data_IF_996279833697
#
_entry.id   IF_996279833697
#
_cell.length_a   1.000
_cell.length_b   1.000
_cell.length_c   1.000
_cell.angle_alpha   90.00
_cell.angle_beta   90.00
_cell.angle_gamma   90.00
#
_symmetry.space_group_name_H-M   'P 1'
#
loop_
_entity.id
_entity.type
_entity.pdbx_description
1 polymer ?
#
# COMPACT_ATOMS: atom_id res chain seq x y z
N UNK A 1 9.35 -4.81 21.19
CA UNK A 1 8.36 -3.91 21.82
C UNK A 1 7.15 -4.53 20.96
N UNK A 2 5.78 -4.55 21.76
CA UNK A 2 4.70 -4.59 21.22
C UNK A 2 4.46 -3.68 21.48
N UNK A 3 3.07 -2.92 20.37
CA UNK A 3 2.35 -1.39 20.76
C UNK A 3 1.25 -2.08 21.67
N UNK A 4 1.62 -1.12 22.95
CA UNK A 4 0.36 -1.71 24.11
C UNK A 4 -0.56 -0.51 24.44
N UNK A 5 -0.54 0.54 23.40
CA UNK A 5 -1.85 1.58 23.41
C UNK A 5 -2.32 1.63 22.26
N UNK A 6 -4.09 1.14 22.40
CA UNK A 6 -4.50 1.16 21.16
C UNK A 6 -5.28 2.61 20.89
N UNK A 7 -4.96 3.44 21.87
CA UNK A 7 -6.08 5.15 21.91
C UNK A 7 -4.90 5.62 21.21
N UNK A 8 -3.78 5.55 20.63
CA UNK A 8 -2.65 6.22 19.92
C UNK A 8 -2.95 6.00 18.79
N UNK A 9 -3.66 5.04 18.01
CA UNK A 9 -3.94 4.29 16.28
C UNK A 9 -5.14 5.23 16.06
N UNK A 10 -5.46 5.08 14.94
CA UNK A 10 -7.01 4.00 14.87
C UNK A 10 -7.67 2.69 14.60
N UNK A 11 -8.83 2.71 14.74
CA UNK A 11 -9.42 1.29 14.61
C UNK A 11 -8.76 0.39 13.78
N UNK A 12 -8.71 0.85 12.62
CA UNK A 12 -7.61 0.19 11.41
C UNK A 12 -6.28 -0.33 11.41
N UNK A 13 -5.71 0.97 12.27
CA UNK A 13 -4.29 0.87 12.02
C UNK A 13 -3.77 -0.16 13.01
N UNK A 14 -4.71 0.06 13.98
CA UNK A 14 -4.93 -0.60 15.47
C UNK A 14 -4.64 -2.37 15.02
N UNK A 15 -5.45 -2.81 14.32
CA UNK A 15 -6.05 -4.20 13.18
C UNK A 15 -4.71 -4.60 12.59
N UNK A 16 -4.46 -3.82 12.04
CA UNK A 16 -3.56 -3.99 11.22
C UNK A 16 -2.54 -4.80 11.86
N UNK A 17 -1.91 -3.56 13.07
CA UNK A 17 -0.66 -3.93 13.81
C UNK A 17 -0.93 -5.21 14.70
N UNK A 18 -2.51 -5.02 15.22
CA UNK A 18 -2.56 -6.35 15.92
C UNK A 18 -2.60 -7.49 14.67
N UNK A 19 -2.85 -7.28 13.98
CA UNK A 19 -2.95 -8.99 12.28
C UNK A 19 -0.95 -8.74 11.68
N UNK A 20 -0.61 -7.92 12.01
CA UNK A 20 1.02 -8.04 11.64
C UNK A 20 1.64 -9.37 12.50
N UNK A 21 1.32 -9.77 13.55
CA UNK A 21 2.06 -10.79 14.01
C UNK A 21 1.36 -12.39 13.22
N UNK A 22 -0.15 -11.91 12.88
CA UNK A 22 -0.31 -13.25 11.94
C UNK A 22 0.31 -13.69 10.45
N UNK A 23 0.51 -11.96 10.32
CA UNK A 23 1.76 -12.08 9.03
C UNK A 23 2.75 -12.74 8.90
N UNK A 24 3.69 -12.19 10.07
CA UNK A 24 4.54 -12.74 10.82
C UNK A 24 5.18 -14.30 10.84
N UNK A 25 3.41 -14.61 11.25
CA UNK A 25 3.44 -16.34 11.34
C UNK A 25 3.17 -17.16 10.38
N UNK A 26 2.84 -16.33 8.95
CA UNK A 26 2.09 -17.51 7.73
C UNK A 26 3.45 -17.09 7.07
N UNK A 27 4.47 -15.65 6.90
CA UNK A 27 5.94 -15.74 6.67
C UNK A 27 6.92 -16.72 6.88
N UNK A 28 6.67 -17.45 8.37
CA UNK A 28 7.43 -18.38 8.87
C UNK A 28 8.54 -17.98 9.54
N UNK A 29 8.86 -16.11 9.73
CA UNK A 29 9.51 -15.46 9.99
C UNK A 29 9.56 -15.29 11.70
N UNK A 30 10.38 -15.37 12.88
CA UNK A 30 10.66 -15.41 14.26
C UNK A 30 10.57 -13.62 15.14
N UNK A 31 10.79 -12.60 13.47
CA UNK A 31 10.58 -11.45 14.50
C UNK A 31 9.61 -10.57 13.21
N UNK A 32 8.65 -9.44 14.33
CA UNK A 32 7.54 -9.17 13.70
C UNK A 32 8.61 -7.63 13.35
N UNK A 33 8.57 -7.76 12.32
CA UNK A 33 9.00 -6.69 10.97
C UNK A 33 8.72 -5.39 10.23
N UNK A 34 9.04 -4.48 9.96
CA UNK A 34 7.79 -3.74 9.10
C UNK A 34 7.33 -4.10 8.17
N UNK A 35 7.78 -4.82 7.11
CA UNK A 35 7.14 -5.95 6.21
C UNK A 35 5.84 -6.14 6.31
N UNK A 36 5.69 -6.72 7.69
CA UNK A 36 4.39 -7.67 8.02
C UNK A 36 3.48 -6.98 8.18
N UNK A 37 3.90 -5.36 9.17
CA UNK A 37 3.23 -4.49 9.37
C UNK A 37 2.27 -3.79 8.42
N UNK A 38 3.24 -3.51 7.09
CA UNK A 38 2.76 -3.44 5.56
C UNK A 38 1.83 -4.07 5.17
N UNK A 39 2.31 -5.53 5.01
CA UNK A 39 0.78 -6.32 4.36
C UNK A 39 -0.03 -6.57 5.22
N UNK A 40 -0.42 -6.24 6.45
CA UNK A 40 -1.57 -6.04 7.13
C UNK A 40 -2.26 -4.81 7.15
N UNK A 41 -1.68 -4.21 6.43
CA UNK A 41 -2.24 -2.26 6.30
C UNK A 41 -2.92 -2.59 4.63
N UNK A 42 -2.06 -3.16 4.18
CA UNK A 42 -2.46 -3.56 2.52
C UNK A 42 -3.59 -4.71 2.74
N UNK A 43 -3.56 -5.61 3.56
CA UNK A 43 -4.62 -6.93 3.72
C UNK A 43 -6.11 -6.04 3.89
N UNK A 44 -6.13 -5.11 4.73
CA UNK A 44 -7.53 -4.91 4.80
C UNK A 44 -8.45 -4.13 4.16
N UNK A 45 -9.30 -4.79 3.96
CA UNK A 45 -10.32 -4.14 3.14
C UNK A 45 -10.84 -2.88 2.61
N UNK A 46 -10.72 -2.57 1.92
CA UNK A 46 -10.87 -1.02 1.73
C UNK A 46 -10.27 -0.45 2.81
N UNK A 47 -9.63 -0.23 3.08
CA UNK A 47 -8.28 0.62 3.60
C UNK A 47 -7.44 1.56 3.51
N UNK A 48 -7.60 2.29 3.82
CA UNK A 48 -6.78 3.69 2.94
C UNK A 48 -5.75 3.60 2.80
N UNK A 49 -4.56 2.83 3.12
CA UNK A 49 -2.80 2.18 2.49
C UNK A 49 -3.07 1.41 1.38
N UNK A 50 -4.25 0.65 0.96
CA UNK A 50 -4.65 0.17 -0.04
C UNK A 50 -5.08 1.15 -0.90
N UNK A 51 -6.21 1.84 -0.63
CA UNK A 51 -6.35 2.79 -1.75
C UNK A 51 -4.90 4.33 -2.12
N UNK A 52 -4.49 4.36 -1.27
CA UNK A 52 -3.05 5.47 -1.49
C UNK A 52 -2.22 4.63 -2.61
N UNK A 53 -1.76 3.23 -2.25
CA UNK A 53 -1.51 2.53 -3.12
C UNK A 53 -1.60 2.33 -4.72
N UNK A 54 -2.67 2.00 -4.96
CA UNK A 54 -3.56 2.05 -5.97
C UNK A 54 -3.12 3.26 -6.99
N UNK A 55 -3.64 4.51 -5.98
CA UNK A 55 -3.55 5.87 -6.56
C UNK A 55 -2.17 6.46 -7.25
N UNK A 56 -1.08 6.02 -6.67
CA UNK A 56 0.27 5.80 -6.70
C UNK A 56 0.91 4.85 -8.36
N UNK A 57 0.15 3.85 -7.97
CA UNK A 57 0.64 3.15 -9.26
C UNK A 57 0.07 3.66 -10.67
N UNK A 58 -1.56 4.23 -10.47
CA UNK A 58 -2.33 4.95 -11.73
C UNK A 58 -1.39 5.27 -12.15
N UNK A 59 -1.12 6.67 -11.36
CA UNK A 59 -0.18 7.76 -11.39
C UNK A 59 1.06 7.17 -12.47
N UNK A 60 1.78 6.43 -11.91
CA UNK A 60 3.18 5.72 -12.41
C UNK A 60 2.56 5.31 -14.32
N UNK A 61 1.58 4.35 -14.06
CA UNK A 61 1.43 3.44 -15.20
C UNK A 61 0.74 4.52 -16.31
N UNK A 62 0.76 5.80 -16.07
CA UNK A 62 -0.42 6.88 -17.18
C UNK A 62 1.12 6.96 -17.94
N UNK A 63 0.16 6.40 -19.74
CA UNK A 63 1.57 6.66 -20.46
C UNK A 63 1.87 7.79 -21.06
N UNK A 64 3.15 8.86 -20.98
CA UNK A 64 2.97 10.01 -20.87
C UNK A 64 2.30 10.80 -21.81
N UNK A 65 1.57 11.65 -20.83
CA UNK A 65 0.26 12.46 -21.93
C UNK A 65 0.90 13.19 -23.08
N UNK A 66 0.79 12.42 -24.32
CA UNK A 66 0.99 12.71 -25.43
C UNK A 66 0.73 14.26 -25.77
N UNK A 67 1.87 15.56 -25.69
CA UNK A 67 1.86 16.63 -25.88
C UNK A 67 0.37 17.36 -26.69
N UNK A 68 -0.26 17.82 -26.67
CA UNK A 68 -1.30 18.41 -27.38
C UNK A 68 -0.63 19.13 -28.87
N UNK A 69 -0.49 18.42 -29.81
CA UNK A 69 0.28 19.11 -31.25
C UNK A 69 0.71 18.53 -31.98
N UNK A 70 1.23 17.45 -31.99
CA UNK A 70 1.79 16.78 -33.00
C UNK A 70 0.43 15.87 -33.91
N UNK A 71 0.18 16.47 -34.53
CA UNK A 71 -0.39 16.00 -35.92
C UNK A 71 1.09 15.47 -36.46
N UNK A 72 0.83 14.19 -37.25
CA UNK A 72 1.36 12.93 -37.89
C UNK A 72 0.98 13.77 -39.48
N UNK A 73 2.52 14.30 -39.81
CA UNK A 73 2.86 15.16 -40.94
C UNK A 73 3.30 13.68 -41.48
N UNK A 74 2.35 13.70 -42.58
CA UNK A 74 3.09 12.58 -43.60
C UNK A 74 4.09 12.78 -44.32
N UNK A 75 5.37 12.18 -44.13
CA UNK A 75 6.54 12.32 -45.07
C UNK A 75 5.60 12.07 -46.25
N UNK A 76 5.99 13.21 -47.27
CA UNK A 76 5.87 13.14 -49.22
C UNK A 76 7.71 12.88 -49.06
#
# INVERSE_FOLDING_TARGET
MQPTDPNQFTDEAWDAIVNSQDVARRCRQQDLEVEHVAIALLDLPDGRARHIVNQALAATTSPARRPPGQSDEPAE
#
